data_IF_147310617881
#
_entry.id   IF_147310617881
#
_cell.length_a   1.000
_cell.length_b   1.000
_cell.length_c   1.000
_cell.angle_alpha   90.00
_cell.angle_beta   90.00
_cell.angle_gamma   90.00
#
_symmetry.space_group_name_H-M   'P 1'
#
loop_
_entity.id
_entity.type
_entity.pdbx_description
1 polymer ?
#
# COMPACT_ATOMS: atom_id res chain seq x y z
N UNK A 1 24.47 -12.97 5.21
CA UNK A 1 23.32 -12.80 5.43
C UNK A 1 23.61 -11.90 6.62
N UNK A 2 22.26 -10.98 6.10
CA UNK A 2 21.65 -9.60 7.42
C UNK A 2 21.35 -10.02 8.42
N UNK A 3 21.44 -9.51 9.66
CA UNK A 3 20.94 -10.44 11.03
C UNK A 3 19.14 -9.91 10.72
N UNK A 4 18.05 -11.11 11.18
CA UNK A 4 17.21 -10.36 10.99
C UNK A 4 16.60 -9.39 11.75
N UNK A 5 15.79 -8.55 11.29
CA UNK A 5 15.48 -7.29 11.94
C UNK A 5 14.10 -7.67 13.15
N UNK A 6 14.10 -6.96 13.81
CA UNK A 6 13.50 -6.95 15.12
C UNK A 6 12.10 -6.74 15.11
N UNK A 7 11.32 -5.75 13.99
CA UNK A 7 10.32 -5.12 13.26
C UNK A 7 10.56 -5.49 12.09
N UNK A 8 9.28 -5.71 10.90
CA UNK A 8 9.98 -5.79 9.34
C UNK A 8 10.78 -4.76 8.98
N UNK A 9 10.49 -3.48 9.55
CA UNK A 9 10.75 -1.78 9.48
C UNK A 9 11.89 -1.57 10.46
N UNK A 10 13.02 -0.70 10.27
CA UNK A 10 13.90 0.12 10.54
C UNK A 10 13.48 1.20 9.81
N UNK A 11 13.51 2.69 10.31
CA UNK A 11 13.92 3.45 9.63
C UNK A 11 14.36 4.76 10.74
N UNK A 12 16.06 4.80 9.89
CA UNK A 12 16.65 5.99 10.54
C UNK A 12 17.15 7.20 9.73
N UNK A 13 16.80 7.95 10.85
CA UNK A 13 17.38 9.89 9.93
C UNK A 13 18.61 10.07 9.95
N UNK A 14 19.39 10.04 8.64
CA UNK A 14 20.82 10.15 8.65
C UNK A 14 21.43 11.58 8.94
N UNK A 15 20.33 12.22 8.24
CA UNK A 15 20.74 13.92 7.98
C UNK A 15 19.29 14.73 7.71
N UNK A 16 19.44 15.88 8.71
CA UNK A 16 18.18 16.86 8.43
C UNK A 16 18.55 18.00 8.31
N UNK A 17 17.73 18.86 7.21
CA UNK A 17 18.27 20.17 6.69
C UNK A 17 18.03 20.99 8.18
N UNK A 18 19.11 21.89 8.42
CA UNK A 18 18.61 23.13 9.76
C UNK A 18 17.31 24.07 9.28
N UNK A 19 17.64 24.25 8.27
CA UNK A 19 16.85 25.18 7.45
C UNK A 19 15.33 25.24 6.47
N UNK A 20 15.32 23.85 6.41
CA UNK A 20 13.89 23.40 5.97
C UNK A 20 13.77 22.32 6.68
N UNK A 21 12.63 21.65 6.18
CA UNK A 21 12.39 20.39 7.17
C UNK A 21 12.36 19.07 5.78
N UNK A 22 13.47 19.31 4.94
CA UNK A 22 14.21 18.37 4.17
C UNK A 22 15.04 17.18 5.23
N UNK A 23 14.69 15.90 4.74
CA UNK A 23 15.70 14.66 5.74
C UNK A 23 16.21 13.76 4.46
N UNK A 24 17.58 13.36 5.27
CA UNK A 24 18.00 12.53 4.43
C UNK A 24 18.14 10.98 5.24
N UNK A 25 17.46 9.54 4.93
CA UNK A 25 16.92 8.72 5.87
C UNK A 25 17.11 7.15 4.93
N UNK A 26 17.74 5.82 5.68
CA UNK A 26 17.68 4.90 5.00
C UNK A 26 16.29 4.29 5.95
N UNK A 27 16.00 3.58 5.79
CA UNK A 27 14.74 2.72 5.38
C UNK A 27 15.28 0.94 5.02
N UNK A 28 15.44 0.35 6.36
CA UNK A 28 15.55 -1.07 5.77
C UNK A 28 14.45 -2.28 6.25
N UNK A 29 14.63 -2.77 5.22
CA UNK A 29 13.26 -3.83 4.81
C UNK A 29 13.67 -5.34 4.60
N UNK A 30 13.37 -6.22 4.77
CA UNK A 30 13.29 -7.46 4.58
C UNK A 30 14.07 -7.79 3.61
N UNK A 31 13.65 -7.25 2.34
CA UNK A 31 14.49 -7.30 0.85
C UNK A 31 15.65 -6.34 0.70
N UNK A 32 15.33 -4.71 1.18
CA UNK A 32 16.20 -4.25 0.57
C UNK A 32 16.74 -2.84 1.87
N UNK A 33 17.82 -2.29 1.59
CA UNK A 33 17.98 -0.79 2.27
C UNK A 33 17.69 -0.01 1.22
N UNK A 34 17.19 0.94 1.53
CA UNK A 34 16.50 2.00 0.68
C UNK A 34 16.72 3.59 1.18
N UNK A 35 17.57 4.63 0.68
CA UNK A 35 18.08 5.49 1.23
C UNK A 35 16.76 6.24 0.41
N UNK A 36 16.13 7.22 1.41
CA UNK A 36 15.42 7.94 0.67
C UNK A 36 15.49 9.11 1.25
N UNK A 37 15.21 10.70 -0.20
CA UNK A 37 13.82 10.92 -0.55
C UNK A 37 14.04 9.25 -1.32
N UNK A 38 13.01 8.69 -1.92
CA UNK A 38 13.00 7.69 -2.39
C UNK A 38 11.80 7.75 -4.07
N UNK A 39 11.94 7.62 -5.35
CA UNK A 39 10.87 7.75 -6.22
C UNK A 39 10.77 5.97 -6.20
N UNK A 40 9.29 5.63 -6.39
CA UNK A 40 8.83 4.08 -6.67
C UNK A 40 8.17 4.21 -7.70
N UNK A 41 8.83 3.58 -8.82
CA UNK A 41 8.25 3.27 -10.08
C UNK A 41 7.22 2.21 -9.90
N UNK A 42 5.94 2.48 -10.64
CA UNK A 42 4.60 1.39 -10.20
C UNK A 42 4.16 0.39 -11.29
N UNK A 43 4.59 -0.76 -11.11
CA UNK A 43 3.84 -1.98 -11.64
C UNK A 43 2.82 -2.73 -11.59
N UNK A 44 2.26 -3.04 -12.56
CA UNK A 44 0.88 -3.55 -12.59
C UNK A 44 0.75 -4.35 -13.37
N UNK A 45 0.23 -5.87 -12.77
CA UNK A 45 0.13 -7.06 -13.04
C UNK A 45 1.19 -7.74 -12.74
N UNK A 46 2.10 -7.38 -11.81
CA UNK A 46 3.54 -7.58 -11.67
C UNK A 46 4.81 -7.43 -12.89
N UNK A 47 4.70 -6.41 -13.25
CA UNK A 47 5.76 -5.60 -14.07
C UNK A 47 5.91 -4.73 -14.48
N UNK A 48 7.04 -3.82 -14.41
CA UNK A 48 7.02 -2.41 -15.29
C UNK A 48 7.01 -2.61 -16.82
N UNK A 49 5.80 -1.74 -17.01
CA UNK A 49 5.80 -2.10 -18.93
C UNK A 49 6.91 -1.34 -19.86
N UNK A 50 7.81 -2.53 -20.45
CA UNK A 50 8.48 -2.04 -20.90
C UNK A 50 10.31 -2.43 -20.31
N UNK A 51 10.06 -2.35 -19.24
CA UNK A 51 11.68 -2.88 -18.26
C UNK A 51 11.49 -4.42 -17.31
N UNK A 52 12.56 -5.15 -17.84
CA UNK A 52 12.82 -6.15 -17.24
C UNK A 52 13.50 -5.55 -15.53
N UNK A 53 13.53 -6.43 -14.68
CA UNK A 53 13.77 -6.14 -12.92
C UNK A 53 15.24 -5.83 -13.32
N UNK A 54 16.42 -6.64 -14.21
CA UNK A 54 17.47 -6.27 -14.52
C UNK A 54 18.07 -4.51 -14.63
N UNK A 55 17.31 -4.31 -15.64
CA UNK A 55 17.26 -2.55 -16.04
C UNK A 55 17.06 -1.71 -15.09
N UNK A 56 15.75 -2.04 -14.24
CA UNK A 56 15.45 -1.03 -13.09
C UNK A 56 16.34 -1.55 -11.56
N UNK A 57 17.32 -2.69 -11.68
CA UNK A 57 18.52 -2.49 -11.19
C UNK A 57 19.76 -1.66 -11.31
N UNK A 58 19.85 -1.56 -12.52
CA UNK A 58 20.95 -1.05 -12.78
C UNK A 58 20.99 0.52 -12.92
N UNK A 59 19.31 1.41 -12.64
CA UNK A 59 18.53 2.11 -11.90
C UNK A 59 18.86 2.92 -11.32
N UNK A 60 19.57 1.80 -10.06
CA UNK A 60 19.95 2.42 -8.75
C UNK A 60 18.39 2.40 -8.25
N UNK A 61 17.60 2.07 -8.70
CA UNK A 61 16.25 1.77 -7.76
C UNK A 61 15.85 0.29 -6.90
N UNK A 62 15.45 0.83 -5.79
CA UNK A 62 15.42 -0.72 -4.61
C UNK A 62 14.27 -0.74 -4.48
N UNK A 63 13.24 0.06 -4.83
CA UNK A 63 11.83 -0.32 -4.56
C UNK A 63 11.19 0.08 -5.16
N UNK A 64 9.80 -0.49 -5.60
CA UNK A 64 9.22 -0.58 -6.74
C UNK A 64 7.92 -0.75 -6.00
N UNK A 65 6.24 -0.07 -6.65
CA UNK A 65 5.22 0.06 -6.12
C UNK A 65 4.24 -0.95 -6.94
N UNK A 66 3.39 -2.12 -6.18
CA UNK A 66 2.64 -2.83 -6.75
C UNK A 66 1.18 -3.04 -6.47
N UNK A 67 0.60 -2.77 -7.71
CA UNK A 67 -1.00 -2.24 -7.77
C UNK A 67 -1.46 -3.97 -7.19
N UNK A 68 -2.31 -4.21 -5.99
CA UNK A 68 -2.90 -5.12 -4.94
C UNK A 68 -4.33 -5.58 -6.06
N UNK A 69 -5.06 -4.24 -6.29
CA UNK A 69 -6.20 -5.03 -7.00
C UNK A 69 -6.21 -5.92 -8.29
N UNK A 70 -4.77 -5.36 -9.25
CA UNK A 70 -4.92 -6.40 -10.53
C UNK A 70 -3.94 -7.79 -10.29
N UNK A 71 -3.00 -7.68 -8.98
CA UNK A 71 -3.02 -9.04 -8.53
C UNK A 71 -3.39 -9.64 -8.21
N UNK A 72 -4.49 -9.25 -7.26
CA UNK A 72 -5.56 -10.34 -6.59
C UNK A 72 -6.76 -11.01 -7.56
N UNK A 73 -6.75 -10.17 -8.58
CA UNK A 73 -7.57 -10.71 -9.41
C UNK A 73 -6.71 -11.28 -10.77
N UNK A 74 -5.52 -10.96 -11.70
CA UNK A 74 -4.85 -11.29 -12.40
C UNK A 74 -3.33 -11.35 -12.21
N UNK A 75 -2.63 -12.65 -11.41
CA UNK A 75 -2.90 -14.05 -11.99
C UNK A 75 -3.63 -14.48 -10.60
N UNK A 76 -4.06 -13.59 -10.02
CA UNK A 76 -4.96 -14.55 -8.65
C UNK A 76 -3.72 -14.58 -7.36
N UNK A 77 -4.55 -14.67 -5.80
CA UNK A 77 -3.93 -14.97 -4.68
C UNK A 77 -3.33 -16.14 -4.86
N UNK A 78 -3.81 -17.16 -5.54
CA UNK A 78 -3.69 -18.46 -5.21
C UNK A 78 -2.20 -19.08 -6.29
N UNK A 79 -2.24 -18.04 -7.27
CA UNK A 79 -0.89 -18.31 -8.32
C UNK A 79 -0.10 -17.33 -7.71
N UNK A 80 -0.15 -16.75 -7.21
CA UNK A 80 1.40 -15.94 -6.15
C UNK A 80 1.44 -16.78 -5.02
N UNK A 81 0.73 -17.32 -4.66
CA UNK A 81 1.23 -18.63 -3.37
C UNK A 81 1.77 -19.52 -3.77
N UNK A 82 1.12 -20.19 -4.89
CA UNK A 82 2.16 -21.48 -5.86
C UNK A 82 3.64 -20.55 -5.99
N UNK A 83 3.34 -19.42 -6.44
CA UNK A 83 4.43 -19.04 -7.65
C UNK A 83 5.71 -18.43 -5.62
N UNK A 84 4.93 -18.54 -4.32
CA UNK A 84 5.87 -17.83 -3.40
C UNK A 84 6.05 -16.49 -3.06
N UNK A 85 5.11 -15.62 -3.73
CA UNK A 85 4.87 -14.48 -3.67
C UNK A 85 5.41 -13.57 -4.77
N UNK A 86 5.16 -11.86 -4.77
CA UNK A 86 5.40 -11.37 -5.99
C UNK A 86 6.94 -11.56 -6.64
N UNK A 87 7.67 -11.60 -5.58
CA UNK A 87 9.00 -10.93 -5.59
C UNK A 87 9.64 -12.35 -6.28
N UNK A 88 9.11 -13.45 -6.25
CA UNK A 88 9.39 -14.70 -7.05
C UNK A 88 8.78 -14.81 -8.11
N UNK A 89 7.51 -14.51 -8.70
CA UNK A 89 6.54 -14.52 -9.60
C UNK A 89 7.38 -13.67 -10.54
N UNK A 90 7.40 -11.82 -10.30
CA UNK A 90 8.42 -11.56 -11.12
C UNK A 90 10.16 -11.04 -11.18
N UNK A 91 10.19 -12.45 -10.90
CA UNK A 91 12.23 -12.21 -10.32
C UNK A 91 12.51 -10.67 -9.67
N UNK A 92 11.84 -10.23 -8.65
CA UNK A 92 12.27 -8.63 -8.24
C UNK A 92 13.02 -9.00 -6.60
N UNK A 93 13.73 -8.40 -6.70
CA UNK A 93 14.75 -8.74 -5.02
C UNK A 93 14.92 -7.71 -4.50
N UNK A 94 14.29 -6.36 -4.49
CA UNK A 94 14.87 -5.24 -3.80
C UNK A 94 12.94 -5.36 -3.08
N UNK A 95 12.89 -3.99 -2.41
CA UNK A 95 11.81 -2.99 -2.08
C UNK A 95 10.35 -3.24 -2.98
N UNK A 96 9.43 -3.91 -1.86
CA UNK A 96 8.34 -3.70 -2.62
C UNK A 96 7.00 -3.11 -1.71
N UNK A 97 6.31 -1.80 -2.59
CA UNK A 97 5.01 -1.82 -1.79
C UNK A 97 3.91 -2.11 -2.44
N UNK A 98 3.01 -2.49 -1.57
CA UNK A 98 1.58 -2.35 -2.49
C UNK A 98 0.68 -1.49 -1.86
N UNK A 99 -0.17 -0.87 -3.32
CA UNK A 99 -0.93 -0.04 -2.72
C UNK A 99 -2.50 -1.19 -1.88
N UNK A 100 -3.85 -0.59 -1.50
CA UNK A 100 -4.75 -1.44 -0.58
C UNK A 100 -5.68 -1.83 -2.15
N UNK A 101 -5.60 -1.42 -3.10
CA UNK A 101 -6.46 -1.24 -4.01
C UNK A 101 -7.50 -0.10 -4.16
N UNK A 102 -8.12 0.87 -2.89
CA UNK A 102 -8.60 1.28 -2.49
C UNK A 102 -9.13 2.91 -3.83
N UNK A 103 -7.75 3.36 -3.73
CA UNK A 103 -7.77 4.44 -5.48
C UNK A 103 -7.99 3.90 -6.57
N UNK A 104 -7.54 2.25 -6.73
CA UNK A 104 -8.11 2.05 -8.32
C UNK A 104 -9.52 2.02 -8.43
N UNK A 105 -10.06 1.44 -7.04
CA UNK A 105 -11.94 1.26 -7.37
C UNK A 105 -12.22 2.42 -7.47
N UNK A 106 -11.99 3.66 -6.58
CA UNK A 106 -12.63 5.03 -6.59
C UNK A 106 -12.33 5.84 -7.97
N UNK A 107 -11.34 5.12 -8.82
CA UNK A 107 -11.29 5.98 -10.25
C UNK A 107 -12.28 5.15 -11.16
N UNK A 108 -12.69 3.97 -10.70
CA UNK A 108 -13.71 3.52 -11.82
C UNK A 108 -15.56 3.90 -11.18
N UNK A 109 -15.24 5.13 -10.49
CA UNK A 109 -16.46 5.43 -9.70
C UNK A 109 -17.98 5.14 -10.37
N UNK A 110 -18.06 4.96 -11.17
CA UNK A 110 -19.75 4.82 -11.63
C UNK A 110 -20.12 3.70 -11.43
N UNK A 111 -19.14 2.78 -10.56
CA UNK A 111 -19.25 1.73 -10.14
C UNK A 111 -19.45 1.28 -8.71
N UNK A 112 -19.33 2.16 -7.72
CA UNK A 112 -18.80 2.17 -6.67
C UNK A 112 -19.51 2.10 -5.62
N UNK A 113 -19.64 1.11 -4.18
CA UNK A 113 -20.27 1.88 -2.91
C UNK A 113 -19.52 1.79 -1.71
N UNK A 114 -19.41 2.52 -1.05
CA UNK A 114 -18.32 2.56 -0.20
C UNK A 114 -19.66 2.52 1.26
N UNK A 115 -19.53 1.02 1.98
CA UNK A 115 -20.29 1.28 3.06
C UNK A 115 -18.83 0.49 4.66
N UNK A 116 -19.59 1.11 5.62
CA UNK A 116 -18.74 0.41 6.92
C UNK A 116 -18.06 -0.94 6.75
N UNK A 117 -18.64 -1.93 5.76
CA UNK A 117 -17.89 -3.17 5.20
C UNK A 117 -16.74 -3.25 5.14
N UNK A 118 -16.46 -2.44 3.84
CA UNK A 118 -15.86 -2.10 2.77
C UNK A 118 -15.94 -1.49 1.59
N UNK A 119 -15.65 -1.69 0.36
CA UNK A 119 -15.91 -0.98 -0.87
C UNK A 119 -16.22 -2.18 -1.94
N UNK A 120 -17.53 -1.89 -2.20
CA UNK A 120 -18.19 -2.89 -3.45
C UNK A 120 -17.89 -2.13 -4.63
N UNK A 121 -17.76 -2.66 -5.96
CA UNK A 121 -17.46 -2.52 -6.89
C UNK A 121 -18.20 -3.84 -8.12
N UNK A 122 -18.08 -3.27 -9.16
CA UNK A 122 -18.45 -3.93 -10.45
C UNK A 122 -16.91 -4.35 -10.89
N UNK A 123 -16.23 -5.60 -11.32
CA UNK A 123 -15.35 -5.86 -12.02
C UNK A 123 -15.66 -5.25 -13.31
N UNK A 124 -14.51 -4.36 -14.15
CA UNK A 124 -14.08 -3.72 -15.21
C UNK A 124 -14.20 -5.31 -16.13
N UNK A 125 -13.90 -6.26 -15.83
CA UNK A 125 -13.55 -7.44 -16.66
C UNK A 125 -14.52 -8.78 -16.78
N UNK A 126 -15.53 -8.88 -16.09
CA UNK A 126 -16.44 -10.03 -16.21
C UNK A 126 -17.86 -9.26 -15.71
N UNK A 127 -17.50 -8.05 -15.15
CA UNK A 127 -18.95 -7.69 -14.00
C UNK A 127 -19.68 -8.17 -13.15
N UNK A 128 -18.78 -8.81 -12.60
CA UNK A 128 -18.98 -9.69 -11.34
C UNK A 128 -19.00 -8.64 -10.03
N UNK A 129 -19.84 -8.53 -9.03
CA UNK A 129 -19.86 -7.52 -7.84
C UNK A 129 -18.68 -8.43 -7.04
N UNK A 130 -17.80 -7.60 -6.53
CA UNK A 130 -16.88 -7.65 -5.65
C UNK A 130 -16.73 -6.58 -4.46
N UNK A 131 -16.86 -7.44 -3.55
CA UNK A 131 -16.45 -6.67 -2.23
C UNK A 131 -15.29 -6.74 -1.46
N UNK A 132 -14.37 -5.30 -1.12
CA UNK A 132 -13.26 -5.13 -0.76
C UNK A 132 -13.21 -4.45 0.35
N UNK A 133 -12.70 -5.38 1.40
CA UNK A 133 -12.89 -5.32 2.70
C UNK A 133 -11.46 -5.04 3.32
N UNK A 134 -11.24 -4.28 4.48
CA UNK A 134 -9.91 -4.42 4.80
C UNK A 134 -9.14 -5.39 5.12
N UNK A 135 -10.14 -6.12 5.75
CA UNK A 135 -9.30 -7.77 5.99
C UNK A 135 -8.93 -8.68 4.33
N UNK A 136 -9.78 -8.11 3.45
CA UNK A 136 -9.60 -8.82 2.28
C UNK A 136 -8.78 -8.21 1.26
N UNK A 137 -8.51 -7.15 1.69
CA UNK A 137 -7.35 -5.92 0.83
C UNK A 137 -5.79 -6.75 1.72
N UNK A 138 -6.11 -6.97 3.50
CA UNK A 138 -4.74 -7.37 3.76
C UNK A 138 -4.16 -8.65 3.70
N UNK A 139 -5.14 -9.60 3.82
CA UNK A 139 -4.91 -10.63 2.86
C UNK A 139 -4.46 -11.19 1.23
N UNK A 140 -4.82 -10.44 0.24
CA UNK A 140 -4.10 -9.74 -0.53
C UNK A 140 -2.82 -9.72 -0.26
N UNK A 141 -2.27 -8.38 0.00
CA UNK A 141 -1.20 -8.17 0.86
C UNK A 141 0.16 -9.01 1.42
N UNK A 142 -0.55 -9.55 2.10
CA UNK A 142 0.23 -10.78 2.66
C UNK A 142 0.41 -12.00 2.03
N UNK A 143 -0.66 -12.34 0.85
CA UNK A 143 0.03 -13.54 0.52
C UNK A 143 0.64 -12.69 -1.42
N UNK A 144 0.76 -11.62 -1.56
CA UNK A 144 1.79 -10.84 -2.71
C UNK A 144 3.19 -11.09 -1.86
N UNK A 145 3.17 -10.79 -0.73
CA UNK A 145 4.93 -11.08 0.16
C UNK A 145 4.79 -9.33 0.23
N UNK A 146 4.95 -8.77 0.00
CA UNK A 146 5.02 -6.91 -0.08
C UNK A 146 5.60 -6.98 1.10
N UNK A 147 7.12 -6.67 1.39
CA UNK A 147 7.51 -5.32 2.21
C UNK A 147 6.70 -4.14 3.09
N UNK A 148 6.29 -3.65 2.46
CA UNK A 148 5.26 -2.46 2.90
C UNK A 148 3.74 -2.76 2.44
N UNK A 149 2.81 -2.93 3.27
CA UNK A 149 1.54 -2.51 3.17
C UNK A 149 0.75 -1.24 2.98
N UNK A 150 -0.04 -1.18 2.04
CA UNK A 150 -0.70 0.28 2.30
C UNK A 150 -2.47 -0.32 2.88
N UNK A 151 -2.63 0.30 4.42
CA UNK A 151 -3.97 -0.10 4.79
C UNK A 151 -4.87 0.47 3.60
N UNK A 152 -6.22 -0.19 3.61
CA UNK A 152 -7.29 0.27 2.84
C UNK A 152 -8.04 1.64 3.35
N UNK A 153 -8.22 2.76 2.80
CA UNK A 153 -8.99 3.94 3.65
C UNK A 153 -10.02 4.54 2.74
N UNK A 154 -10.83 5.01 2.90
CA UNK A 154 -12.13 6.02 1.98
C UNK A 154 -11.68 6.64 1.70
N UNK A 155 -11.31 6.63 0.13
CA UNK A 155 -11.16 7.57 -0.52
C UNK A 155 -12.17 8.63 -0.63
N UNK A 156 -11.82 10.05 -0.69
CA UNK A 156 -13.06 11.25 -1.08
C UNK A 156 -12.11 12.23 -2.04
N UNK A 157 -12.95 12.42 -3.03
CA UNK A 157 -12.10 13.33 -3.95
C UNK A 157 -12.30 14.63 -3.24
N UNK A 158 -10.61 15.12 -3.16
CA UNK A 158 -10.28 16.77 -3.03
C UNK A 158 -11.04 17.37 -3.34
N UNK A 159 -12.74 17.79 -4.29
CA UNK A 159 -13.02 18.81 -4.42
C UNK A 159 -14.71 18.37 -4.00
N UNK A 160 -14.78 17.41 -2.99
CA UNK A 160 -15.83 16.98 -2.18
C UNK A 160 -15.53 17.41 -0.68
N UNK A 161 -16.67 18.36 -0.14
CA UNK A 161 -16.31 19.14 1.22
C UNK A 161 -17.75 18.68 1.88
N UNK A 162 -17.41 18.95 3.39
CA UNK A 162 -18.69 18.79 4.57
C UNK A 162 -18.54 17.45 5.16
N UNK A 163 -19.65 16.66 5.68
CA UNK A 163 -19.29 15.86 6.46
C UNK A 163 -19.05 14.81 6.32
N UNK A 164 -19.39 14.27 4.62
CA UNK A 164 -18.62 13.31 4.08
C UNK A 164 -17.46 12.89 4.12
N UNK A 165 -16.40 14.14 4.10
CA UNK A 165 -14.57 13.75 4.35
C UNK A 165 -15.09 13.25 5.70
N UNK A 166 -15.05 13.66 6.57
CA UNK A 166 -15.08 13.44 8.26
C UNK A 166 -15.65 12.12 8.43
N UNK A 167 -16.46 11.60 7.62
CA UNK A 167 -17.15 10.24 7.85
C UNK A 167 -16.19 8.67 6.97
N UNK A 168 -15.19 9.76 5.71
CA UNK A 168 -14.21 9.04 5.35
C UNK A 168 -13.36 8.91 6.18
N UNK A 169 -12.68 10.03 7.25
CA UNK A 169 -11.65 10.02 7.69
C UNK A 169 -11.78 9.11 8.97
N UNK A 170 -13.00 8.85 9.44
CA UNK A 170 -13.58 7.93 10.49
C UNK A 170 -13.29 7.20 10.52
N UNK A 171 -13.93 6.62 9.35
CA UNK A 171 -14.23 5.19 8.46
C UNK A 171 -12.38 4.14 8.21
N UNK A 172 -11.50 5.69 7.58
CA UNK A 172 -10.52 4.95 7.41
C UNK A 172 -9.71 4.89 8.81
N UNK A 173 -9.47 5.52 10.02
CA UNK A 173 -9.37 4.99 11.47
C UNK A 173 -9.97 3.55 11.70
N UNK A 174 -10.85 3.12 11.70
CA UNK A 174 -11.61 2.11 11.94
C UNK A 174 -10.91 0.63 10.96
N UNK A 175 -10.80 1.12 10.11
CA UNK A 175 -11.03 0.31 8.80
C UNK A 175 -8.25 0.04 8.89
N UNK A 176 -7.80 1.03 9.91
CA UNK A 176 -6.49 0.90 10.02
C UNK A 176 -6.73 -0.40 11.06
N UNK A 177 -7.80 -0.40 12.30
CA UNK A 177 -7.59 -1.36 13.15
C UNK A 177 -7.99 -2.63 12.72
N UNK A 178 -8.80 -2.78 11.43
CA UNK A 178 -9.00 -4.10 11.04
C UNK A 178 -8.06 -4.87 10.16
N UNK A 179 -7.43 -3.73 9.59
CA UNK A 179 -5.97 -4.30 8.71
C UNK A 179 -5.21 -4.55 9.65
N UNK A 180 -4.64 -3.90 10.43
CA UNK A 180 -3.63 -4.36 11.91
C UNK A 180 -4.21 -5.82 12.41
N UNK A 181 -5.41 -6.18 12.64
CA UNK A 181 -6.11 -7.62 13.38
C UNK A 181 -5.85 -8.34 12.02
N UNK A 182 -6.26 -7.98 10.94
CA UNK A 182 -6.09 -9.26 9.90
C UNK A 182 -4.73 -8.98 9.24
N UNK A 183 -3.53 -8.25 9.77
CA UNK A 183 -2.19 -8.87 9.33
C UNK A 183 -1.71 -10.06 10.11
N UNK A 184 -0.79 -10.93 8.86
CA UNK A 184 -0.63 -12.24 9.68
C UNK A 184 0.99 -12.32 9.76
N UNK A 185 1.96 -11.58 8.82
CA UNK A 185 3.36 -11.24 8.86
C UNK A 185 3.80 -10.23 9.38
N UNK A 186 3.61 -9.51 10.67
CA UNK A 186 4.75 -8.76 10.65
C UNK A 186 5.98 -8.60 11.04
N UNK A 187 6.57 -9.83 11.27
CA UNK A 187 7.72 -10.04 11.11
C UNK A 187 8.74 -9.41 10.15
N UNK A 188 7.94 -9.54 8.60
CA UNK A 188 8.31 -9.83 6.94
C UNK A 188 7.64 -8.60 6.59
N UNK A 189 6.15 -7.91 6.73
CA UNK A 189 5.52 -6.70 6.51
C UNK A 189 5.38 -5.91 7.18
N UNK A 190 5.23 -4.44 6.37
CA UNK A 190 4.83 -3.54 7.71
C UNK A 190 3.26 -2.29 7.26
N UNK A 191 2.66 -2.38 7.50
CA UNK A 191 1.61 -1.49 7.14
C UNK A 191 1.88 -0.40 7.36
N UNK A 192 1.44 0.47 6.63
CA UNK A 192 1.70 2.27 6.35
C UNK A 192 0.10 3.01 6.46
N UNK A 193 -0.19 3.48 7.36
CA UNK A 193 -1.72 3.67 7.57
C UNK A 193 -1.66 5.08 6.53
N UNK A 194 -2.95 5.52 5.76
CA UNK A 194 -3.15 6.41 5.24
C UNK A 194 -3.43 7.95 5.92
N UNK A 195 -3.43 8.73 6.05
CA UNK A 195 -3.72 9.57 6.76
C UNK A 195 -4.75 10.42 5.55
N UNK A 196 -5.98 10.67 6.02
CA UNK A 196 -7.28 11.63 5.45
C UNK A 196 -7.81 12.64 6.18
N UNK A 197 -8.82 13.03 5.61
CA UNK A 197 -9.06 14.09 6.14
C UNK A 197 -9.23 15.39 4.96
N UNK A 198 -9.12 15.13 3.75
CA UNK A 198 -9.29 15.63 2.67
C UNK A 198 -8.35 17.40 2.43
N UNK A 199 -9.26 18.36 2.01
CA UNK A 199 -8.32 19.88 2.73
C UNK A 199 -8.50 20.45 3.75
N UNK A 200 -8.85 19.46 4.47
CA UNK A 200 -9.06 20.07 6.07
C UNK A 200 -8.09 20.25 7.31
N UNK A 201 -7.29 20.79 7.43
CA UNK A 201 -6.30 20.94 8.41
C UNK A 201 -6.73 20.18 9.65
N UNK A 202 -7.67 20.49 10.18
CA UNK A 202 -8.49 20.19 11.83
C UNK A 202 -8.50 18.60 11.50
N UNK A 203 -8.79 18.27 10.52
CA UNK A 203 -9.19 16.43 9.75
C UNK A 203 -7.80 16.04 9.69
N UNK A 204 -7.04 16.44 8.89
CA UNK A 204 -5.79 15.59 8.89
C UNK A 204 -4.50 15.97 10.29
N UNK A 205 -4.93 16.81 10.76
CA UNK A 205 -4.28 16.37 12.28
C UNK A 205 -4.96 15.71 12.94
N UNK A 206 -6.14 15.45 13.50
CA UNK A 206 -6.73 14.54 14.28
C UNK A 206 -6.31 12.80 13.36
N UNK A 207 -6.98 12.91 12.49
CA UNK A 207 -6.42 11.36 11.66
C UNK A 207 -4.52 11.02 12.06
N UNK A 208 -4.42 12.14 11.70
CA UNK A 208 -2.87 11.56 11.93
C UNK A 208 -2.35 11.87 13.77
N UNK A 209 -3.11 11.89 13.81
CA UNK A 209 -2.88 12.07 15.81
C UNK A 209 -3.73 10.63 15.90
N UNK A 210 -4.85 9.93 15.51
CA UNK A 210 -5.27 8.55 15.90
C UNK A 210 -4.77 7.24 15.03
N UNK A 211 -3.58 7.57 13.87
CA UNK A 211 -2.98 6.92 13.32
C UNK A 211 -1.67 6.21 13.90
N UNK A 212 -1.53 7.04 15.00
CA UNK A 212 0.06 6.36 16.11
C UNK A 212 0.08 5.27 16.48
#
# INVERSE_FOLDING_TARGET
MAAPLKHALKFEIVAECPVTKARTSVLTLPHAVIETPVFMPVGTQGTLKGLVPEQIEEQKCNMILANTYHLGMRPGTEILQKAGGLHKFMNWKNGLLTDSGGFQMVSLVKLSEVTEEGVRFVSPYDQREIMLSPEKSTEIQNTIHADIMMQLDDVVSSTISGPRVEEAMHRTIRWLDRCLTAHQNSATQNIFPIVQGGLDPVLRKQCALALQ
#
